data_IF_268548284086
#
_entry.id   IF_268548284086
#
_cell.length_a   1.000
_cell.length_b   1.000
_cell.length_c   1.000
_cell.angle_alpha   90.00
_cell.angle_beta   90.00
_cell.angle_gamma   90.00
#
_symmetry.space_group_name_H-M   'P 1'
#
loop_
_entity.id
_entity.type
_entity.pdbx_description
1 polymer ?
#
# COMPACT_ATOMS: atom_id res chain seq x y z
N UNK A 1 10.25 -21.96 -0.32
CA UNK A 1 11.15 -20.94 -0.24
C UNK A 1 10.33 -19.64 0.54
N UNK A 2 10.80 -19.79 1.91
CA UNK A 2 10.32 -18.84 2.56
C UNK A 2 10.57 -17.67 2.32
N UNK A 3 9.73 -16.94 1.40
CA UNK A 3 9.71 -15.15 1.49
C UNK A 3 9.92 -14.29 2.68
N UNK A 4 10.97 -14.07 3.03
CA UNK A 4 11.33 -13.44 4.09
C UNK A 4 10.38 -12.05 4.31
N UNK A 5 9.80 -11.96 5.38
CA UNK A 5 8.34 -10.65 5.60
C UNK A 5 9.42 -9.91 5.91
N UNK A 6 9.39 -8.67 5.53
CA UNK A 6 9.62 -7.55 6.18
C UNK A 6 8.37 -6.64 7.09
N UNK A 7 8.77 -7.20 8.00
CA UNK A 7 8.21 -6.57 9.54
C UNK A 7 8.97 -5.09 10.09
N UNK A 8 7.71 -3.85 9.83
CA UNK A 8 8.93 -2.51 10.89
C UNK A 8 7.18 -2.24 11.55
N UNK A 9 7.67 -1.49 12.73
CA UNK A 9 7.24 -0.45 13.21
C UNK A 9 6.94 0.55 12.66
N UNK A 10 5.82 1.02 12.53
CA UNK A 10 5.40 2.64 11.82
C UNK A 10 4.43 3.55 12.82
N UNK A 11 4.76 4.63 12.77
CA UNK A 11 3.87 5.66 13.52
C UNK A 11 2.86 5.59 13.14
N UNK A 12 2.52 6.07 11.77
CA UNK A 12 1.65 5.99 11.03
C UNK A 12 1.60 5.72 9.46
N UNK A 13 0.68 4.93 9.00
CA UNK A 13 0.56 4.43 7.78
C UNK A 13 -0.84 4.78 6.93
N UNK A 14 -0.38 5.22 5.87
CA UNK A 14 -1.33 5.20 4.76
C UNK A 14 -1.17 4.46 3.83
N UNK A 15 -2.59 3.69 3.48
CA UNK A 15 -2.30 2.61 2.34
C UNK A 15 -3.79 3.10 1.35
N UNK A 16 -3.39 3.37 0.16
CA UNK A 16 -3.96 3.90 -1.52
C UNK A 16 -4.02 2.57 -1.89
N UNK A 17 -5.56 2.66 -1.96
CA UNK A 17 -5.77 1.84 -3.78
C UNK A 17 -5.67 2.37 -4.80
N UNK A 18 -5.06 1.92 -5.42
CA UNK A 18 -4.70 2.65 -6.90
C UNK A 18 -6.45 1.82 -7.88
N UNK A 19 -7.78 2.71 -7.46
CA UNK A 19 -8.07 2.68 -9.23
C UNK A 19 -8.21 1.72 -10.32
N UNK A 20 -6.92 2.60 -10.81
CA UNK A 20 -6.63 1.70 -11.98
C UNK A 20 -5.66 0.49 -11.88
N UNK A 21 -6.05 -0.22 -11.19
CA UNK A 21 -5.13 -1.41 -10.92
C UNK A 21 -5.24 -2.35 -12.32
N UNK A 22 -4.11 -2.02 -12.43
CA UNK A 22 -3.75 -3.50 -13.51
C UNK A 22 -3.00 -4.75 -12.85
N UNK A 23 -2.81 -4.91 -11.82
CA UNK A 23 -2.15 -6.07 -10.78
C UNK A 23 -0.59 -5.95 -11.38
N UNK A 24 -0.25 -5.71 -12.02
CA UNK A 24 1.40 -5.13 -11.98
C UNK A 24 2.19 -4.26 -11.37
N UNK A 25 2.24 -2.94 -12.46
CA UNK A 25 2.71 -1.35 -12.29
C UNK A 25 1.79 -0.59 -10.97
N UNK A 26 0.35 -1.00 -11.00
CA UNK A 26 -0.24 0.00 -10.57
C UNK A 26 -1.30 -0.76 -9.48
N UNK A 27 -0.07 -2.03 -8.24
CA UNK A 27 -1.01 -1.96 -7.39
C UNK A 27 -1.08 -1.17 -5.98
N UNK A 28 -1.21 -2.02 -4.78
CA UNK A 28 -1.08 -1.18 -3.62
C UNK A 28 0.05 -0.17 -3.59
N UNK A 29 -0.55 1.11 -2.91
CA UNK A 29 0.44 1.90 -2.36
C UNK A 29 0.54 1.75 -1.05
N UNK A 30 1.82 1.37 -0.43
CA UNK A 30 2.06 2.00 1.27
C UNK A 30 2.84 3.04 1.44
N UNK A 31 2.11 4.48 2.07
CA UNK A 31 3.42 5.06 2.49
C UNK A 31 3.50 4.87 4.18
N UNK A 32 4.75 4.39 4.53
CA UNK A 32 5.29 4.44 5.86
C UNK A 32 6.25 5.27 6.05
N UNK A 33 5.71 5.97 7.02
CA UNK A 33 6.28 7.65 7.57
C UNK A 33 6.35 8.37 6.42
N UNK A 34 6.12 8.37 5.42
CA UNK A 34 6.22 9.38 4.39
C UNK A 34 6.93 8.82 3.47
N UNK A 35 7.37 7.46 3.44
CA UNK A 35 7.78 6.60 2.16
C UNK A 35 7.12 6.02 1.67
N UNK A 36 6.60 5.56 0.46
CA UNK A 36 6.44 5.36 -0.68
C UNK A 36 6.70 3.57 -1.13
N UNK A 37 5.71 2.72 -1.17
CA UNK A 37 6.18 1.40 -1.37
C UNK A 37 5.02 0.59 -2.18
N UNK A 38 5.48 0.10 -3.07
CA UNK A 38 4.25 -0.22 -4.16
C UNK A 38 4.21 -1.90 -3.30
N UNK A 39 3.18 -2.58 -3.49
CA UNK A 39 3.40 -3.73 -2.66
C UNK A 39 1.70 -4.67 -3.31
N UNK A 40 2.01 -5.92 -3.57
CA UNK A 40 0.68 -6.59 -4.03
C UNK A 40 -0.25 -7.30 -2.66
N UNK A 41 0.14 -7.20 -1.36
CA UNK A 41 -1.17 -7.38 -0.46
C UNK A 41 -0.75 -6.89 0.56
N UNK A 42 -1.51 -6.35 1.71
CA UNK A 42 -1.51 -5.61 2.79
C UNK A 42 -2.04 -6.55 3.91
N UNK A 43 -1.94 -6.77 4.99
CA UNK A 43 -2.68 -7.50 6.38
C UNK A 43 -2.79 -6.29 7.24
N UNK A 44 -3.52 -6.03 7.85
CA UNK A 44 -3.65 -4.90 8.60
C UNK A 44 -4.04 -5.69 10.07
N UNK A 45 -4.21 -6.13 11.23
CA UNK A 45 -4.76 -6.14 12.20
C UNK A 45 -4.98 -5.05 13.71
N UNK A 46 -5.28 -3.81 12.89
CA UNK A 46 -5.21 -2.96 13.78
C UNK A 46 -6.23 -2.04 13.41
N UNK A 47 -7.23 -1.27 13.77
CA UNK A 47 -8.29 -0.82 14.05
C UNK A 47 -7.76 0.52 12.85
N UNK A 48 -8.64 0.56 11.80
CA UNK A 48 -8.76 1.61 10.91
C UNK A 48 -9.57 3.14 10.38
N UNK A 49 -8.97 3.42 9.94
CA UNK A 49 -10.06 5.17 9.82
C UNK A 49 -9.76 5.33 8.05
N UNK A 50 -10.48 5.61 7.30
CA UNK A 50 -11.15 5.72 6.25
C UNK A 50 -11.25 7.48 5.44
N UNK A 51 -10.64 7.41 4.41
CA UNK A 51 -10.99 8.94 4.08
C UNK A 51 -10.85 8.84 2.15
N UNK A 52 -11.49 9.82 1.88
CA UNK A 52 -11.85 10.26 0.45
C UNK A 52 -11.66 11.40 0.57
N UNK A 53 -10.57 12.10 -0.55
CA UNK A 53 -10.60 13.35 -1.03
C UNK A 53 -11.17 13.34 -2.31
N UNK A 54 -11.62 14.64 -2.69
CA UNK A 54 -11.94 15.00 -4.28
C UNK A 54 -10.22 15.72 -4.84
N UNK A 55 -10.00 14.98 -5.97
CA UNK A 55 -8.85 15.52 -6.76
C UNK A 55 -9.67 16.54 -7.51
N UNK A 56 -9.24 18.20 -7.67
CA UNK A 56 -10.14 18.82 -8.78
C UNK A 56 -9.45 18.99 -9.70
N UNK A 57 -7.84 18.81 -9.94
CA UNK A 57 -7.10 19.08 -11.02
C UNK A 57 -7.14 17.48 -11.66
N UNK A 58 -7.47 16.22 -11.40
CA UNK A 58 -7.76 14.76 -12.15
C UNK A 58 -8.88 14.40 -11.99
N UNK A 59 -10.09 15.11 -11.49
CA UNK A 59 -11.36 14.56 -11.67
C UNK A 59 -11.82 13.95 -10.98
N UNK A 60 -11.09 13.15 -9.80
CA UNK A 60 -11.31 12.14 -9.38
C UNK A 60 -11.21 12.07 -7.98
N UNK A 61 -11.76 11.04 -7.66
CA UNK A 61 -11.33 10.41 -5.93
C UNK A 61 -10.29 9.96 -5.62
N UNK A 62 -10.21 10.18 -4.47
CA UNK A 62 -8.71 9.67 -3.73
C UNK A 62 -9.48 9.28 -2.80
N UNK A 63 -8.93 7.90 -2.56
CA UNK A 63 -8.81 7.17 -0.82
C UNK A 63 -8.14 6.42 -0.35
N UNK A 64 -8.18 6.75 1.16
CA UNK A 64 -7.23 6.64 2.13
C UNK A 64 -7.43 5.44 3.04
N UNK A 65 -6.61 4.48 3.09
CA UNK A 65 -6.96 3.49 4.90
C UNK A 65 -6.27 4.03 5.43
N UNK A 66 -6.21 4.84 7.00
CA UNK A 66 -5.11 5.48 7.78
C UNK A 66 -5.00 4.51 8.44
N UNK A 67 -3.75 3.85 9.42
CA UNK A 67 -3.41 3.19 10.22
C UNK A 67 -2.50 4.15 11.48
N UNK A 68 -2.79 4.23 13.09
CA UNK A 68 -1.79 4.70 13.81
C UNK A 68 -1.32 3.56 14.36
N UNK A 69 -0.01 3.79 14.66
CA UNK A 69 0.77 2.89 15.95
C UNK A 69 0.82 1.46 15.73
N UNK A 70 1.29 1.06 14.57
CA UNK A 70 0.91 -0.26 13.88
C UNK A 70 2.24 -0.82 13.42
N UNK A 71 2.21 -2.27 12.97
CA UNK A 71 3.29 -3.32 12.52
C UNK A 71 2.78 -3.48 11.38
N UNK A 72 3.68 -3.01 10.43
CA UNK A 72 3.57 -3.54 9.15
C UNK A 72 4.29 -4.73 8.31
N UNK A 73 3.61 -5.92 7.79
CA UNK A 73 4.14 -6.99 7.37
C UNK A 73 3.82 -6.62 5.65
N UNK A 74 5.30 -6.33 5.12
CA UNK A 74 4.86 -6.42 3.72
C UNK A 74 5.83 -7.52 2.95
N UNK A 75 5.10 -8.19 2.42
CA UNK A 75 5.09 -9.38 1.22
C UNK A 75 5.71 -8.95 0.29
N UNK A 76 7.15 -8.96 0.12
CA UNK A 76 8.02 -8.51 -0.94
C UNK A 76 7.29 -8.85 -2.61
N UNK A 77 7.07 -7.64 -3.65
CA UNK A 77 6.38 -8.26 -4.43
C UNK A 77 7.35 -8.71 -5.77
N UNK A 78 7.23 -9.99 -6.31
CA UNK A 78 7.31 -11.04 -6.77
C UNK A 78 7.27 -10.72 -8.08
N UNK A 79 8.63 -9.77 -9.00
CA UNK A 79 8.23 -9.44 -10.32
C UNK A 79 8.75 -10.52 -10.71
N UNK A 80 7.91 -10.90 -11.82
CA UNK A 80 8.33 -12.45 -12.64
C UNK A 80 8.87 -11.33 -14.16
N UNK A 81 10.07 -11.27 -14.14
CA UNK A 81 10.57 -10.48 -15.28
C UNK A 81 10.24 -11.67 -16.16
N UNK A 82 9.47 -12.32 -17.84
CA UNK A 82 9.89 -12.36 -18.64
C UNK A 82 10.86 -12.10 -19.55
N UNK A 83 11.92 -12.73 -19.62
CA UNK A 83 13.06 -12.77 -20.51
C UNK A 83 12.39 -13.00 -21.85
N UNK A 84 11.88 -12.55 -22.78
CA UNK A 84 12.00 -12.58 -23.77
C UNK A 84 13.33 -12.40 -25.14
#
# INVERSE_FOLDING_TARGET
MDQQMQSTAARKVLIRYNTESDGKSLCWRLLIDGEEKLVNAIKVDKPCKTSTDWLEDKQCFKHHITVDECNVSIEPVTLLATIS
#
